data_IF_513218600458
#
_entry.id   IF_513218600458
#
_cell.length_a   1.000
_cell.length_b   1.000
_cell.length_c   1.000
_cell.angle_alpha   90.00
_cell.angle_beta   90.00
_cell.angle_gamma   90.00
#
_symmetry.space_group_name_H-M   'P 1'
#
loop_
_entity.id
_entity.type
_entity.pdbx_description
1 polymer ?
#
# COMPACT_ATOMS: atom_id res chain seq x y z
N UNK A 1 -12.53 10.11 3.05
CA UNK A 1 -11.83 9.11 2.36
C UNK A 1 -10.88 7.80 2.88
N UNK A 2 -10.68 6.80 2.48
CA UNK A 2 -9.50 5.92 3.59
C UNK A 2 -8.87 5.08 2.42
N UNK A 3 -7.69 5.44 2.78
CA UNK A 3 -6.32 4.21 1.98
C UNK A 3 -6.64 3.22 2.79
N UNK A 4 -6.26 1.95 1.60
CA UNK A 4 -6.10 0.42 2.25
C UNK A 4 -5.56 0.26 1.52
N UNK A 5 -4.29 -0.35 2.59
CA UNK A 5 -3.22 -0.73 2.23
C UNK A 5 -2.71 -2.40 2.10
N UNK A 6 -2.34 -3.09 1.45
CA UNK A 6 -2.34 -4.46 1.64
C UNK A 6 -0.59 -4.64 1.51
N UNK A 7 -0.67 -6.05 2.01
CA UNK A 7 0.86 -6.51 1.98
C UNK A 7 0.80 -7.95 0.92
N UNK A 8 1.20 -7.97 0.01
CA UNK A 8 1.44 -9.58 -0.47
C UNK A 8 2.32 -9.99 -1.22
N UNK A 9 2.35 -11.31 -1.19
CA UNK A 9 3.45 -11.54 -2.44
C UNK A 9 3.72 -11.20 -3.38
N UNK A 10 4.83 -11.44 -4.39
CA UNK A 10 5.00 -11.28 -5.53
C UNK A 10 3.87 -11.59 -6.86
N UNK A 11 3.92 -13.55 -6.35
CA UNK A 11 2.86 -13.88 -6.66
C UNK A 11 1.29 -13.87 -6.84
N UNK A 12 0.98 -13.04 -5.81
CA UNK A 12 -0.23 -12.76 -5.97
C UNK A 12 -0.53 -11.23 -6.61
N UNK A 13 -0.02 -10.96 -7.48
CA UNK A 13 0.03 -9.42 -8.01
C UNK A 13 -1.12 -9.46 -9.05
N UNK A 14 -0.95 -10.43 -10.15
CA UNK A 14 -1.93 -10.85 -10.91
C UNK A 14 -3.61 -11.05 -10.44
N UNK A 15 -3.44 -11.51 -8.94
CA UNK A 15 -4.75 -12.05 -8.31
C UNK A 15 -5.66 -10.85 -7.92
N UNK A 16 -4.53 -9.85 -7.57
CA UNK A 16 -4.89 -8.35 -6.64
C UNK A 16 -5.46 -7.85 -8.40
N UNK A 17 -4.90 -7.85 -8.96
CA UNK A 17 -4.99 -7.05 -10.64
C UNK A 17 -6.38 -7.65 -11.07
N UNK A 18 -6.73 -9.10 -10.95
CA UNK A 18 -8.25 -9.52 -11.54
C UNK A 18 -9.11 -9.13 -10.30
N UNK A 19 -8.85 -9.10 -9.12
CA UNK A 19 -9.55 -8.56 -8.11
C UNK A 19 -9.89 -6.84 -8.43
N UNK A 20 -9.07 -6.30 -8.59
CA UNK A 20 -9.30 -4.72 -8.50
C UNK A 20 -10.43 -4.30 -9.87
N UNK A 21 -9.67 -5.19 -10.76
CA UNK A 21 -10.83 -4.98 -11.94
C UNK A 21 -12.29 -5.01 -11.45
N UNK A 22 -12.91 -5.99 -11.26
CA UNK A 22 -13.71 -6.43 -10.87
C UNK A 22 -14.38 -5.56 -9.37
N UNK A 23 -13.54 -4.90 -9.22
CA UNK A 23 -14.59 -4.11 -7.86
C UNK A 23 -14.30 -2.35 -8.50
N UNK A 24 -13.74 -2.23 -9.92
CA UNK A 24 -13.51 -0.78 -10.33
C UNK A 24 -12.94 -0.24 -9.77
N UNK A 25 -11.79 -0.82 -9.15
CA UNK A 25 -10.14 -0.36 -8.84
C UNK A 25 -8.53 -0.10 -9.56
N UNK A 26 -8.96 0.68 -10.42
CA UNK A 26 -8.53 1.15 -11.40
C UNK A 26 -6.83 1.95 -10.91
N UNK A 27 -6.63 2.55 -9.41
CA UNK A 27 -5.85 3.53 -9.51
C UNK A 27 -5.07 3.19 -8.20
N UNK A 28 -4.11 2.29 -8.93
CA UNK A 28 -3.50 1.56 -6.91
C UNK A 28 -1.81 1.69 -7.61
N UNK A 29 -1.24 1.69 -6.04
CA UNK A 29 0.32 2.02 -6.63
C UNK A 29 0.70 0.58 -5.89
N UNK A 30 2.07 0.40 -6.48
CA UNK A 30 2.88 -0.73 -6.25
C UNK A 30 3.83 -0.87 -5.67
N UNK A 31 4.63 -1.51 -4.47
CA UNK A 31 5.94 -0.54 -4.29
C UNK A 31 6.52 -1.99 -3.65
N UNK A 32 7.79 -2.18 -4.29
CA UNK A 32 8.26 -3.14 -3.83
C UNK A 32 8.80 -3.00 -2.74
N UNK A 33 9.09 -4.23 -1.75
CA UNK A 33 9.41 -3.62 -0.42
C UNK A 33 9.92 -4.98 0.56
N UNK A 34 11.11 -5.04 1.07
CA UNK A 34 11.98 -6.00 1.65
C UNK A 34 11.91 -6.16 2.97
N UNK A 35 10.90 -7.36 3.61
CA UNK A 35 10.48 -6.97 4.79
C UNK A 35 11.42 -8.30 5.35
N UNK A 36 11.90 -7.76 6.58
CA UNK A 36 12.07 -8.68 7.72
C UNK A 36 11.24 -9.41 7.79
N UNK A 37 11.82 -11.00 8.09
CA UNK A 37 10.53 -12.36 8.38
C UNK A 37 10.16 -12.09 10.00
N UNK A 38 9.03 -12.46 10.29
CA UNK A 38 8.40 -12.13 11.87
C UNK A 38 9.42 -13.04 12.74
N UNK A 39 9.33 -12.97 13.75
CA UNK A 39 10.23 -13.48 14.89
C UNK A 39 9.90 -14.72 14.66
N UNK A 40 8.65 -15.60 14.34
CA UNK A 40 8.27 -16.59 14.16
C UNK A 40 8.59 -17.70 13.54
N UNK A 41 9.26 -16.66 12.29
CA UNK A 41 9.04 -17.90 10.62
C UNK A 41 10.39 -18.64 10.48
N UNK A 42 10.23 -19.11 9.95
CA UNK A 42 11.41 -20.03 9.47
C UNK A 42 12.28 -19.06 9.04
N UNK A 43 12.12 -18.28 8.13
CA UNK A 43 13.19 -17.37 7.61
C UNK A 43 14.10 -16.34 8.25
N UNK A 44 13.80 -16.22 9.50
CA UNK A 44 13.89 -15.47 10.33
C UNK A 44 15.00 -16.60 11.64
N UNK A 45 14.81 -17.88 11.33
CA UNK A 45 15.64 -18.83 11.81
C UNK A 45 17.31 -18.90 11.12
N UNK A 46 17.07 -18.40 10.13
CA UNK A 46 18.49 -18.67 9.29
C UNK A 46 19.57 -17.85 9.23
N UNK A 47 18.89 -17.09 11.00
CA UNK A 47 20.79 -16.33 11.08
C UNK A 47 21.54 -17.06 11.61
N UNK A 48 22.65 -16.60 11.67
CA UNK A 48 23.54 -17.38 11.68
C UNK A 48 24.17 -17.37 12.93
N UNK A 49 24.89 -18.31 13.52
CA UNK A 49 25.59 -18.34 14.98
C UNK A 49 26.33 -16.99 15.45
N UNK A 50 25.36 -16.32 16.03
CA UNK A 50 25.47 -15.28 16.79
C UNK A 50 26.72 -14.37 15.97
N UNK A 51 27.65 -14.03 14.91
CA UNK A 51 28.41 -13.49 14.88
C UNK A 51 27.65 -12.73 13.78
N UNK A 52 27.88 -11.90 12.93
CA UNK A 52 27.59 -11.33 12.61
C UNK A 52 26.86 -11.86 11.49
N UNK A 53 25.19 -11.66 11.41
CA UNK A 53 24.60 -12.24 10.40
C UNK A 53 23.81 -11.39 9.60
N UNK A 54 23.36 -11.96 8.43
CA UNK A 54 22.82 -11.16 7.53
C UNK A 54 21.35 -12.01 7.63
N UNK A 55 20.49 -10.89 7.29
CA UNK A 55 18.56 -11.57 7.71
C UNK A 55 18.69 -11.56 6.53
N UNK A 56 17.85 -12.87 6.10
CA UNK A 56 17.33 -13.02 5.09
C UNK A 56 16.02 -11.88 4.63
N UNK A 57 16.21 -10.95 3.73
CA UNK A 57 14.61 -10.47 3.78
C UNK A 57 14.04 -10.65 2.59
N UNK A 58 12.58 -10.70 2.74
CA UNK A 58 11.35 -11.27 1.99
C UNK A 58 10.62 -10.24 0.96
N UNK A 59 11.13 -10.49 -0.25
CA UNK A 59 10.02 -9.82 -0.96
C UNK A 59 8.78 -9.56 -0.73
N UNK A 60 7.81 -8.58 -0.96
CA UNK A 60 6.83 -8.21 -0.90
C UNK A 60 6.19 -7.43 -1.41
N UNK A 61 4.94 -7.26 -2.01
CA UNK A 61 4.31 -5.97 -2.87
C UNK A 61 3.66 -5.03 -2.09
N UNK A 62 3.75 -3.96 -1.49
CA UNK A 62 3.09 -3.07 -0.78
C UNK A 62 1.70 -2.41 -1.87
N UNK A 63 0.60 -2.47 -1.67
CA UNK A 63 -0.25 -1.67 -2.83
C UNK A 63 -1.17 -1.10 -2.01
N UNK A 64 -1.15 0.17 -2.43
CA UNK A 64 -2.36 1.39 -1.60
C UNK A 64 -3.18 1.58 -2.55
N UNK A 65 -4.26 1.58 -2.11
CA UNK A 65 -5.65 2.60 -2.78
C UNK A 65 -6.40 3.39 -1.88
N UNK A 66 -6.71 4.41 -2.83
CA UNK A 66 -8.02 5.27 -2.08
C UNK A 66 -9.14 5.50 -2.44
N UNK A 67 -9.79 5.16 -1.45
CA UNK A 67 -10.89 4.87 -1.55
C UNK A 67 -12.19 5.99 -1.18
N UNK A 68 -13.54 6.25 -1.23
CA UNK A 68 -14.72 6.50 -0.02
C UNK A 68 -14.80 6.08 0.66
N UNK A 69 -15.12 6.40 1.96
CA UNK A 69 -15.18 6.28 3.41
C UNK A 69 -16.09 5.07 3.20
N UNK A 70 -17.55 5.16 2.23
CA UNK A 70 -18.56 4.22 2.68
C UNK A 70 -18.76 3.29 1.77
N UNK A 71 -17.31 2.76 1.08
CA UNK A 71 -17.09 1.79 0.46
C UNK A 71 -15.75 1.06 0.80
N UNK A 72 -15.22 1.55 1.45
CA UNK A 72 -14.06 0.88 1.90
C UNK A 72 -13.90 -0.13 2.79
N UNK A 73 -14.45 -0.55 4.01
CA UNK A 73 -14.84 -1.49 4.57
C UNK A 73 -15.17 -2.60 3.69
N UNK A 74 -16.35 -2.32 2.86
CA UNK A 74 -16.57 -3.21 2.36
C UNK A 74 -15.59 -3.77 1.16
N UNK A 75 -15.02 -3.28 0.43
CA UNK A 75 -13.71 -3.30 -0.54
C UNK A 75 -12.74 -4.17 0.16
N UNK A 76 -12.09 -3.64 1.34
CA UNK A 76 -11.79 -4.64 2.47
C UNK A 76 -11.77 -5.73 2.30
N UNK A 77 -13.06 -6.27 2.86
CA UNK A 77 -13.35 -7.15 3.01
C UNK A 77 -13.08 -8.14 1.85
N UNK A 78 -13.67 -7.35 1.10
CA UNK A 78 -13.92 -8.08 -0.64
C UNK A 78 -12.24 -8.22 -0.88
N UNK A 79 -11.48 -7.90 -0.91
CA UNK A 79 -10.05 -8.32 -1.40
C UNK A 79 -9.18 -9.36 -0.06
N UNK A 80 -9.41 -8.75 1.04
CA UNK A 80 -9.14 -9.98 2.05
C UNK A 80 -9.90 -11.74 1.86
N UNK A 81 -10.73 -11.64 0.85
CA UNK A 81 -11.77 -13.08 0.30
C UNK A 81 -11.05 -13.43 -0.72
N UNK A 82 -10.72 -12.12 -1.99
CA UNK A 82 -10.22 -12.61 -3.09
C UNK A 82 -9.07 -13.02 -3.07
N UNK A 83 -8.10 -12.05 -2.43
CA UNK A 83 -6.79 -12.00 -2.60
C UNK A 83 -6.31 -12.67 -1.61
N UNK A 84 -6.78 -12.85 -0.59
CA UNK A 84 -5.90 -13.77 0.83
C UNK A 84 -4.64 -12.40 1.20
N UNK A 85 -4.36 -11.68 1.06
CA UNK A 85 -3.21 -10.59 1.74
C UNK A 85 -2.38 -11.12 2.62
N UNK A 86 -1.56 -10.79 3.08
CA UNK A 86 -0.73 -11.01 4.05
C UNK A 86 -1.37 -10.07 5.48
N UNK A 87 -1.48 -8.81 5.29
CA UNK A 87 -1.88 -7.75 5.81
C UNK A 87 -2.87 -6.91 5.21
N UNK A 88 -3.65 -6.07 5.80
CA UNK A 88 -4.26 -5.51 5.35
C UNK A 88 -4.97 -4.37 6.34
N UNK A 89 -4.31 -3.29 6.04
CA UNK A 89 -4.63 -1.92 6.46
C UNK A 89 -5.97 -0.92 6.24
N UNK A 90 -7.16 -0.47 7.00
CA UNK A 90 -7.47 0.73 6.51
C UNK A 90 -7.15 1.97 7.39
N UNK A 91 -6.84 2.61 6.47
CA UNK A 91 -6.24 4.05 7.12
C UNK A 91 -7.27 5.32 7.05
N UNK A 92 -7.85 6.20 7.80
CA UNK A 92 -9.11 6.71 7.96
C UNK A 92 -8.15 8.09 7.81
N UNK A 93 -8.14 9.07 6.83
CA UNK A 93 -7.21 10.21 6.02
C UNK A 93 -8.48 11.24 6.53
N UNK A 94 -8.06 11.92 7.68
CA UNK A 94 -8.68 13.27 7.94
C UNK A 94 -8.66 14.46 7.24
N UNK A 95 -9.15 15.13 6.59
CA UNK A 95 -8.96 16.45 5.82
C UNK A 95 -7.94 15.87 4.60
N UNK A 96 -8.47 15.03 3.54
CA UNK A 96 -6.99 14.94 2.65
C UNK A 96 -7.10 16.01 1.91
N UNK A 97 -5.78 16.45 1.36
CA UNK A 97 -5.58 17.39 0.49
C UNK A 97 -4.61 16.14 -1.08
N UNK A 98 -5.90 16.70 -2.05
CA UNK A 98 -4.78 16.55 -3.73
C UNK A 98 -4.30 17.57 -4.31
N UNK A 99 -3.45 17.65 -4.39
CA UNK A 99 -2.36 18.30 -4.77
C UNK A 99 -2.44 17.79 -6.18
N UNK A 100 -2.38 18.16 -7.20
CA UNK A 100 -1.97 17.84 -9.08
C UNK A 100 -0.81 18.83 -8.97
N UNK A 101 0.64 18.24 -9.19
CA UNK A 101 1.46 19.14 -9.62
C UNK A 101 2.13 18.82 -11.17
N UNK A 102 2.24 19.92 -11.91
CA UNK A 102 2.27 19.63 -13.14
C UNK A 102 3.98 20.11 -13.25
N UNK A 103 4.89 19.12 -13.86
CA UNK A 103 6.21 19.82 -13.85
C UNK A 103 6.18 20.32 -15.85
N UNK A 104 6.62 21.71 -15.46
CA UNK A 104 7.02 22.38 -17.21
C UNK A 104 8.18 22.06 -17.65
N UNK A 105 8.93 22.86 -18.31
CA UNK A 105 10.43 22.72 -18.54
C UNK A 105 10.90 23.33 -17.68
N UNK A 106 10.06 24.57 -17.03
CA UNK A 106 10.86 25.45 -15.73
C UNK A 106 10.40 25.65 -14.81
N UNK A 107 8.79 25.04 -14.82
CA UNK A 107 8.93 24.98 -12.86
C UNK A 107 7.67 24.07 -12.70
N UNK A 108 7.27 24.12 -11.78
CA UNK A 108 6.05 22.75 -10.97
C UNK A 108 5.27 23.57 -10.74
N UNK A 109 4.04 23.41 -11.14
CA UNK A 109 2.51 24.08 -11.10
C UNK A 109 2.18 22.80 -9.74
N UNK A 110 1.69 23.88 -8.57
CA UNK A 110 0.76 22.78 -7.82
C UNK A 110 -0.89 23.12 -7.76
N UNK A 111 -1.91 22.41 -8.09
CA UNK A 111 -2.96 22.57 -8.14
C UNK A 111 -3.59 22.15 -6.76
N UNK A 112 -4.28 22.54 -5.83
CA UNK A 112 -4.72 22.45 -4.53
C UNK A 112 -6.32 22.04 -4.60
N UNK A 113 -6.36 20.20 -4.62
CA UNK A 113 -7.73 20.53 -4.96
C UNK A 113 -8.55 19.98 -3.77
N UNK A 114 -8.41 20.14 -2.29
CA UNK A 114 -9.17 20.15 -1.43
C UNK A 114 -8.84 20.75 -0.47
N UNK A 115 -9.25 20.54 0.88
CA UNK A 115 -8.36 21.18 1.94
C UNK A 115 -7.43 21.68 2.08
N UNK A 116 -6.60 22.53 2.38
CA UNK A 116 -5.18 23.22 2.23
C UNK A 116 -4.40 22.61 3.76
N UNK A 117 -5.23 22.31 5.03
CA UNK A 117 -4.99 21.87 6.21
C UNK A 117 -4.13 20.79 6.15
N UNK A 118 -4.56 19.10 5.31
CA UNK A 118 -3.91 18.44 4.83
C UNK A 118 -2.67 18.56 4.46
N UNK A 119 -2.01 19.56 4.03
CA UNK A 119 -0.77 19.37 3.35
C UNK A 119 0.24 19.44 3.69
N UNK A 120 0.54 19.50 5.39
CA UNK A 120 1.45 18.97 6.21
C UNK A 120 1.35 17.72 6.56
N UNK A 121 0.18 17.11 6.40
CA UNK A 121 0.18 15.73 7.23
C UNK A 121 0.53 14.78 5.33
N UNK A 122 0.57 15.43 4.55
CA UNK A 122 0.65 14.80 3.41
C UNK A 122 1.98 14.42 2.96
N UNK A 123 3.07 15.38 3.65
CA UNK A 123 4.28 15.17 3.32
C UNK A 123 5.12 13.82 4.00
#
# INVERSE_FOLDING_TARGET
>A
MKKIELVIGPDALNGFTEAANGLNLFEFDVTEVRRAPSANSRERRRLYRGREFVLDLVERLKVDLTVADDNAMRIAHELIELVRPESIVVYKLDHPVVLTGEVTARSTRITEVSNPMSLVAAR
#
